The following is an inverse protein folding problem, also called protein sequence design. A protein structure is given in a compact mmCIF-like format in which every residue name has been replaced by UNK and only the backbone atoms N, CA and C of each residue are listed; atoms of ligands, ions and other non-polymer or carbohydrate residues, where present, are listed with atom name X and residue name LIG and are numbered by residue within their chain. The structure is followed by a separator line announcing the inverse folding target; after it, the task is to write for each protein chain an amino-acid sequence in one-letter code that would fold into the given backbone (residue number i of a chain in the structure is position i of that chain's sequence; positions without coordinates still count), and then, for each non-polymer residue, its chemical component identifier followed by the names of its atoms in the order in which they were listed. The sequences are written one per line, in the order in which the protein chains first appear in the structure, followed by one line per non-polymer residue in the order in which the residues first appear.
data_IF_993714122551
#
_entry.id   IF_993714122551
#
_cell.length_a   1.000
_cell.length_b   1.000
_cell.length_c   1.000
_cell.angle_alpha   90.00
_cell.angle_beta   90.00
_cell.angle_gamma   90.00
#
_symmetry.space_group_name_H-M   'P 1'
#
loop_
_entity.id
_entity.type
_entity.pdbx_description
1 polymer ?
#
# COMPACT_ATOMS: atom_id res chain seq x y z
N UNK A 1 -40.54 29.37 -28.90
CA UNK A 1 -41.13 28.58 -27.43
C UNK A 1 -41.11 27.52 -27.36
N UNK A 2 -39.46 27.13 -26.56
CA UNK A 2 -39.06 25.71 -26.29
C UNK A 2 -37.85 25.94 -25.19
N UNK A 3 -38.01 27.02 -24.28
CA UNK A 3 -37.20 27.31 -23.56
C UNK A 3 -37.61 27.58 -21.96
N UNK A 4 -39.07 27.19 -21.94
CA UNK A 4 -39.62 27.36 -20.72
C UNK A 4 -39.90 26.09 -19.58
N UNK A 5 -39.45 24.40 -20.28
CA UNK A 5 -39.96 23.87 -19.65
C UNK A 5 -39.31 22.63 -19.37
N UNK A 6 -37.68 22.88 -19.29
CA UNK A 6 -37.09 22.66 -18.43
C UNK A 6 -36.28 23.07 -16.88
N UNK A 7 -36.81 23.74 -16.85
CA UNK A 7 -36.67 24.19 -14.92
C UNK A 7 -37.44 23.70 -14.27
N UNK A 8 -38.17 22.99 -14.68
CA UNK A 8 -39.18 22.16 -13.34
C UNK A 8 -39.10 21.34 -12.94
N UNK A 9 -38.29 20.58 -13.37
CA UNK A 9 -37.57 19.47 -13.18
C UNK A 9 -36.02 19.31 -11.95
N UNK A 10 -36.07 20.42 -11.50
CA UNK A 10 -34.91 21.31 -10.50
C UNK A 10 -35.28 21.03 -8.95
N UNK A 11 -36.71 21.04 -8.97
CA UNK A 11 -37.12 21.28 -7.71
C UNK A 11 -38.42 20.52 -6.91
N UNK A 12 -37.46 18.86 -6.99
CA UNK A 12 -38.39 17.48 -6.74
C UNK A 12 -37.25 16.33 -6.35
N UNK A 13 -35.88 16.67 -6.73
CA UNK A 13 -34.76 15.96 -6.31
C UNK A 13 -34.72 16.42 -4.89
N UNK A 14 -34.29 17.78 -4.53
CA UNK A 14 -33.46 18.57 -3.61
C UNK A 14 -34.50 17.89 -2.05
N UNK A 15 -35.82 17.63 -1.89
CA UNK A 15 -36.48 17.68 -0.59
C UNK A 15 -36.76 16.19 0.02
N UNK A 16 -35.46 15.41 -0.34
CA UNK A 16 -36.03 13.49 0.32
C UNK A 16 -34.83 13.38 1.30
N UNK A 17 -33.55 13.99 1.48
CA UNK A 17 -32.49 13.27 2.00
C UNK A 17 -32.17 14.61 3.01
N UNK A 18 -33.51 15.42 3.79
CA UNK A 18 -33.25 15.65 5.01
C UNK A 18 -34.58 15.90 6.01
N UNK A 19 -34.94 14.36 6.32
CA UNK A 19 -36.08 13.95 7.56
C UNK A 19 -36.01 13.02 8.06
N UNK A 20 -34.91 12.38 8.19
CA UNK A 20 -35.26 10.85 9.05
C UNK A 20 -33.65 10.68 9.84
N UNK A 21 -33.64 11.93 10.72
CA UNK A 21 -32.96 11.61 11.70
C UNK A 21 -32.82 12.10 13.20
N UNK A 22 -34.06 12.24 13.33
CA UNK A 22 -35.03 12.66 14.76
C UNK A 22 -36.29 12.19 14.89
N UNK A 23 -36.24 11.28 16.25
CA UNK A 23 -37.21 10.80 16.68
C UNK A 23 -37.66 9.50 16.98
N UNK A 24 -36.58 8.86 17.57
CA UNK A 24 -37.47 7.56 18.71
C UNK A 24 -36.64 7.74 19.88
N UNK A 25 -37.50 8.65 20.82
CA UNK A 25 -37.43 8.42 22.35
C UNK A 25 -38.33 8.12 22.60
N UNK A 26 -38.77 6.92 23.60
CA UNK A 26 -39.88 7.04 24.44
C UNK A 26 -40.76 5.59 23.48
N UNK A 27 -41.50 4.83 24.28
CA UNK A 27 -41.45 4.16 25.17
C UNK A 27 -41.57 2.70 25.02
N UNK A 28 -40.99 2.19 26.08
CA UNK A 28 -42.07 0.74 26.54
C UNK A 28 -41.36 0.60 28.08
N UNK A 29 -42.13 -0.04 28.23
CA UNK A 29 -41.82 -0.64 30.37
C UNK A 29 -41.28 -1.58 30.70
N UNK A 30 -40.48 -1.08 31.96
CA UNK A 30 -39.91 -2.34 32.38
C UNK A 30 -39.72 -1.89 34.33
N UNK A 31 -40.26 -2.35 34.98
CA UNK A 31 -40.91 -1.89 36.12
C UNK A 31 -39.90 -1.90 37.64
N UNK A 32 -39.42 -1.21 38.03
CA UNK A 32 -39.42 -1.24 39.95
C UNK A 32 -38.71 -2.52 40.82
N UNK A 33 -37.38 -2.13 40.77
CA UNK A 33 -37.13 -1.73 42.64
C UNK A 33 -37.22 -3.10 43.58
N UNK A 34 -36.98 -3.15 44.51
CA UNK A 34 -35.35 -2.62 45.11
C UNK A 34 -34.89 -4.19 46.60
N UNK A 35 -33.72 -3.87 46.45
CA UNK A 35 -33.37 -3.80 48.02
C UNK A 35 -31.89 -4.94 48.37
N UNK A 36 -30.96 -4.00 49.02
CA UNK A 36 -30.16 -4.35 50.02
C UNK A 36 -28.85 -5.34 50.17
N UNK A 37 -27.73 -5.04 50.80
CA UNK A 37 -26.95 -5.99 51.21
C UNK A 37 -26.07 -6.07 51.94
N UNK A 38 -25.36 -6.62 52.80
CA UNK A 38 -23.80 -6.73 52.33
C UNK A 38 -23.64 -8.39 52.78
N UNK A 39 -21.75 -8.90 52.35
CA UNK A 39 -21.49 -9.54 53.58
C UNK A 39 -19.96 -9.79 52.85
N UNK A 40 -18.59 -9.70 53.39
CA UNK A 40 -17.36 -9.78 53.38
C UNK A 40 -16.57 -10.88 53.48
N UNK A 41 -15.59 -11.28 52.59
CA UNK A 41 -14.43 -12.50 52.86
C UNK A 41 -13.03 -12.13 52.18
N UNK A 42 -12.30 -11.20 52.58
CA UNK A 42 -10.61 -11.06 52.57
C UNK A 42 -9.72 -12.07 51.87
N UNK A 43 -8.77 -11.54 51.65
CA UNK A 43 -7.44 -12.05 51.18
C UNK A 43 -6.70 -12.82 50.16
N UNK A 44 -6.01 -12.61 49.32
CA UNK A 44 -4.67 -13.13 49.47
C UNK A 44 -3.96 -12.37 48.26
N UNK A 45 -2.74 -11.87 48.30
CA UNK A 45 -1.64 -10.99 47.98
C UNK A 45 -0.92 -11.70 47.07
N UNK A 46 -0.37 -11.12 46.24
CA UNK A 46 0.63 -11.64 44.43
C UNK A 46 0.57 -10.36 43.96
N UNK A 47 2.46 -9.91 44.20
CA UNK A 47 3.42 -9.09 43.66
C UNK A 47 3.53 -9.28 41.95
N UNK A 48 3.20 -8.04 42.07
CA UNK A 48 3.39 -7.90 40.54
C UNK A 48 4.47 -7.20 40.29
N UNK A 49 5.66 -7.70 39.53
CA UNK A 49 6.84 -7.64 38.89
C UNK A 49 6.63 -6.32 37.56
N UNK A 50 7.61 -5.54 37.66
CA UNK A 50 7.63 -4.41 36.98
C UNK A 50 7.57 -4.89 35.39
N UNK A 51 7.08 -4.20 34.53
CA UNK A 51 6.79 -4.33 32.87
C UNK A 51 7.92 -3.44 32.67
N UNK A 52 9.29 -3.86 32.16
CA UNK A 52 9.80 -3.55 31.25
C UNK A 52 9.02 -3.53 30.23
N UNK A 53 9.17 -1.95 29.61
CA UNK A 53 8.68 -1.90 28.20
C UNK A 53 10.01 -2.10 26.99
N UNK A 54 10.12 -2.95 26.78
CA UNK A 54 10.76 -3.67 25.74
C UNK A 54 10.07 -3.89 24.44
N UNK A 55 10.25 -2.70 23.75
CA UNK A 55 9.84 -2.67 22.23
C UNK A 55 9.90 -3.55 21.74
N UNK A 56 9.67 -5.41 21.22
CA UNK A 56 9.60 -6.32 20.73
C UNK A 56 9.83 -6.15 19.18
N UNK A 57 11.19 -5.70 18.43
CA UNK A 57 11.24 -6.12 17.29
C UNK A 57 10.83 -7.30 17.05
N UNK A 58 10.14 -8.14 16.24
CA UNK A 58 9.83 -9.13 16.05
C UNK A 58 10.71 -10.04 15.19
N UNK A 59 11.89 -10.00 15.28
CA UNK A 59 12.73 -10.59 14.89
C UNK A 59 12.72 -11.96 14.90
N UNK A 60 11.95 -12.51 13.60
CA UNK A 60 11.86 -14.42 13.73
C UNK A 60 13.92 -15.01 14.28
N UNK A 61 14.08 -15.24 15.44
CA UNK A 61 15.16 -14.81 15.99
C UNK A 61 16.26 -16.45 15.39
N UNK A 62 16.62 -16.46 13.99
CA UNK A 62 17.31 -17.48 13.45
C UNK A 62 18.01 -17.53 11.73
N UNK A 63 17.03 -16.75 10.98
CA UNK A 63 16.74 -16.53 9.69
C UNK A 63 17.47 -14.93 9.38
N UNK A 64 18.38 -14.97 8.76
CA UNK A 64 19.00 -13.93 8.27
C UNK A 64 18.25 -13.21 7.01
N UNK A 65 18.42 -12.40 6.90
CA UNK A 65 17.65 -11.36 6.08
C UNK A 65 18.43 -11.50 4.66
N UNK A 66 18.04 -12.04 2.83
CA UNK A 66 18.31 -12.05 2.37
C UNK A 66 19.81 -10.93 1.72
N UNK A 67 20.67 -11.94 1.17
CA UNK A 67 22.00 -11.06 0.73
C UNK A 67 21.66 -10.67 -0.75
N UNK A 68 23.03 -10.28 -1.77
CA UNK A 68 22.30 -9.84 -3.28
C UNK A 68 22.43 -10.59 -3.88
N UNK A 69 23.22 -11.75 -2.88
CA UNK A 69 23.72 -12.98 -4.09
C UNK A 69 22.46 -14.36 -3.89
N UNK A 70 21.82 -13.85 -2.83
CA UNK A 70 20.71 -14.61 -2.50
C UNK A 70 19.87 -14.16 -3.64
N UNK A 71 19.20 -13.21 -4.42
CA UNK A 71 18.54 -13.08 -4.94
C UNK A 71 18.74 -12.17 -6.70
N UNK A 72 17.79 -12.58 -7.43
CA UNK A 72 17.56 -12.06 -8.47
C UNK A 72 16.64 -11.08 -8.63
N UNK A 73 16.61 -10.26 -9.32
CA UNK A 73 15.54 -9.52 -9.67
C UNK A 73 15.34 -9.46 -11.64
N UNK A 74 13.96 -9.95 -12.03
CA UNK A 74 13.15 -9.66 -13.08
C UNK A 74 12.14 -8.16 -13.36
N UNK A 75 12.69 -8.27 -14.56
CA UNK A 75 11.41 -7.00 -14.74
C UNK A 75 10.87 -6.96 -16.19
N UNK A 76 9.34 -6.91 -16.68
CA UNK A 76 9.08 -7.09 -18.05
C UNK A 76 7.68 -6.68 -17.77
N UNK A 77 7.24 -6.10 -19.03
CA UNK A 77 6.26 -4.87 -19.32
C UNK A 77 5.04 -5.64 -20.10
N UNK A 78 3.71 -5.60 -20.04
CA UNK A 78 2.88 -5.65 -21.13
C UNK A 78 3.11 -4.97 -22.37
N UNK A 79 3.21 -3.92 -22.16
CA UNK A 79 3.45 -2.90 -23.66
C UNK A 79 5.06 -2.49 -23.38
N UNK A 80 5.84 -1.76 -24.45
CA UNK A 80 6.72 -1.29 -24.68
C UNK A 80 6.25 0.14 -25.01
N UNK A 81 5.52 0.29 -25.59
CA UNK A 81 5.23 1.76 -26.19
C UNK A 81 3.28 2.08 -25.64
N UNK A 82 3.35 3.33 -24.97
CA UNK A 82 2.23 3.41 -24.50
C UNK A 82 1.88 4.97 -25.23
N UNK A 83 1.02 5.71 -25.13
CA UNK A 83 0.07 7.15 -25.15
C UNK A 83 0.70 8.21 -23.83
N UNK A 84 1.18 9.70 -23.64
CA UNK A 84 1.04 10.53 -22.96
C UNK A 84 -0.49 9.83 -21.95
N UNK A 85 -0.69 9.61 -20.76
CA UNK A 85 -1.60 9.32 -20.12
C UNK A 85 -1.94 8.23 -19.69
N UNK A 86 -1.49 6.86 -21.02
CA UNK A 86 -1.59 5.52 -20.67
C UNK A 86 -1.18 4.66 -19.74
N UNK A 87 -1.41 3.69 -19.58
CA UNK A 87 -1.14 2.47 -19.01
C UNK A 87 0.18 1.66 -19.18
N UNK A 88 1.21 1.61 -18.13
CA UNK A 88 2.16 -0.31 -18.27
C UNK A 88 1.81 -0.68 -17.23
N UNK A 89 1.38 -2.19 -17.26
CA UNK A 89 1.65 -2.77 -16.12
C UNK A 89 3.33 -3.97 -16.06
N UNK A 90 3.59 -3.29 -14.99
CA UNK A 90 5.03 -3.97 -15.04
C UNK A 90 4.66 -5.36 -14.20
N UNK A 91 5.42 -6.43 -14.62
CA UNK A 91 5.70 -7.73 -13.86
C UNK A 91 7.03 -8.09 -13.19
N UNK A 92 6.98 -7.55 -12.32
CA UNK A 92 7.80 -7.24 -10.95
C UNK A 92 8.27 -8.85 -10.62
N UNK A 93 9.28 -8.91 -10.95
CA UNK A 93 9.55 -10.96 -9.84
C UNK A 93 10.69 -10.30 -8.75
N UNK A 94 10.49 -10.82 -7.96
CA UNK A 94 11.78 -11.41 -7.18
C UNK A 94 12.01 -12.95 -6.91
N UNK A 95 13.08 -13.63 -7.47
CA UNK A 95 13.41 -14.74 -7.33
C UNK A 95 14.78 -15.46 -6.45
N UNK A 96 14.39 -15.96 -5.79
CA UNK A 96 15.48 -16.91 -4.74
C UNK A 96 16.45 -17.49 -5.29
N UNK A 97 17.36 -17.42 -5.16
CA UNK A 97 18.33 -18.26 -5.61
C UNK A 97 19.73 -18.78 -4.81
N UNK A 98 19.73 -18.33 -3.11
CA UNK A 98 20.35 -18.29 -2.13
C UNK A 98 20.45 -20.11 -1.96
N UNK A 99 21.45 -20.47 -1.13
CA UNK A 99 21.41 -21.54 -0.87
C UNK A 99 20.77 -21.69 0.79
N UNK A 100 20.88 -20.75 1.34
CA UNK A 100 20.05 -20.79 3.21
C UNK A 100 18.73 -19.87 2.56
N UNK A 101 17.63 -20.38 3.68
CA UNK A 101 16.47 -19.54 4.01
C UNK A 101 16.75 -17.81 4.53
N UNK A 102 16.18 -16.91 4.14
CA UNK A 102 15.90 -15.65 4.24
C UNK A 102 15.10 -15.19 3.86
N UNK A 103 14.90 -13.89 4.81
CA UNK A 103 13.86 -12.81 5.08
C UNK A 103 13.97 -11.53 4.22
N UNK A 104 12.73 -11.31 3.23
CA UNK A 104 12.84 -9.99 2.47
C UNK A 104 11.70 -9.68 2.82
N UNK A 105 11.84 -8.16 2.80
CA UNK A 105 10.67 -7.11 2.37
C UNK A 105 10.43 -6.99 1.30
N UNK A 106 9.55 -7.74 0.67
CA UNK A 106 8.71 -7.58 -0.99
C UNK A 106 7.48 -6.22 -0.99
N UNK A 107 7.69 -5.52 -0.25
CA UNK A 107 6.71 -4.51 -0.25
C UNK A 107 6.97 -3.35 -1.49
N UNK A 108 5.90 -2.45 -1.75
CA UNK A 108 6.03 -1.93 -3.22
C UNK A 108 7.22 -0.46 -2.96
N UNK A 109 7.12 -0.31 -1.46
CA UNK A 109 8.31 0.73 -1.24
C UNK A 109 9.85 0.10 -0.56
N UNK A 110 10.20 -1.35 -0.34
CA UNK A 110 11.17 -1.91 -0.51
C UNK A 110 11.48 -2.79 -2.02
N UNK A 111 10.47 -3.17 -2.61
CA UNK A 111 10.91 -3.70 -3.94
C UNK A 111 10.39 -2.29 -4.89
N UNK A 112 11.83 -1.82 -5.02
CA UNK A 112 11.21 -0.37 -5.69
C UNK A 112 11.69 -0.46 -7.65
N UNK A 113 10.07 0.28 -8.16
CA UNK A 113 10.68 0.23 -9.75
C UNK A 113 11.14 1.66 -9.54
N UNK A 114 11.93 2.00 -10.19
CA UNK A 114 12.44 3.29 -10.74
C UNK A 114 11.95 3.66 -12.24
N UNK A 115 11.82 4.67 -13.07
CA UNK A 115 11.72 5.09 -13.93
C UNK A 115 12.25 6.51 -14.32
N UNK A 116 13.57 6.32 -15.21
CA UNK A 116 14.24 7.52 -15.68
C UNK A 116 13.57 8.15 -17.16
N UNK A 117 14.42 9.54 -17.16
CA UNK A 117 14.40 9.89 -18.15
C UNK A 117 16.02 10.21 -18.41
N UNK A 118 16.91 9.70 -18.96
CA UNK A 118 18.34 9.94 -19.41
C UNK A 118 18.70 9.69 -17.83
N UNK A 119 19.31 10.48 -16.63
CA UNK A 119 19.82 10.97 -15.80
C UNK A 119 18.75 11.16 -14.79
N UNK A 120 17.50 11.50 -15.21
CA UNK A 120 16.75 11.97 -13.82
C UNK A 120 15.80 11.06 -13.49
N UNK A 121 15.66 11.02 -12.09
CA UNK A 121 14.61 9.93 -11.83
C UNK A 121 13.10 10.56 -11.81
N UNK A 122 12.10 10.19 -13.01
CA UNK A 122 10.56 11.26 -13.09
C UNK A 122 9.42 9.71 -11.96
N UNK A 123 9.99 9.30 -11.91
CA UNK A 123 8.26 8.21 -10.90
C UNK A 123 9.43 7.08 -9.98
N UNK A 124 8.79 6.84 -9.34
CA UNK A 124 9.30 5.88 -8.06
C UNK A 124 7.89 5.29 -7.71
N UNK A 125 8.07 3.89 -7.49
CA UNK A 125 6.63 3.12 -7.03
C UNK A 125 6.95 3.56 -5.09
N UNK A 126 8.10 3.52 -4.90
CA UNK A 126 8.33 3.92 -3.69
C UNK A 126 7.77 5.46 -2.73
N UNK A 127 7.33 6.37 -3.66
CA UNK A 127 7.05 7.25 -3.44
C UNK A 127 5.52 7.90 -2.40
N UNK A 128 5.08 6.67 -2.28
CA UNK A 128 4.38 6.76 -1.18
C UNK A 128 4.08 5.73 -0.13
N UNK A 129 4.40 5.82 1.14
CA UNK A 129 4.51 4.50 2.18
C UNK A 129 3.60 3.54 1.51
N UNK A 130 4.62 2.04 2.19
CA UNK A 130 4.03 0.65 1.93
C UNK A 130 3.87 0.14 3.60
N UNK A 131 2.47 -1.07 3.28
CA UNK A 131 3.17 -1.71 4.68
C UNK A 131 4.47 -3.03 4.40
N UNK A 132 4.78 -2.69 5.26
CA UNK A 132 6.02 -3.82 5.11
C UNK A 132 5.20 -5.61 5.14
N UNK A 133 6.23 -6.18 3.72
CA UNK A 133 5.82 -7.81 3.43
C UNK A 133 6.66 -8.53 3.49
N UNK A 134 7.05 -8.64 5.12
CA UNK A 134 8.10 -9.49 4.75
C UNK A 134 7.57 -11.43 4.25
N UNK A 135 8.12 -11.55 3.46
CA UNK A 135 8.46 -13.03 2.99
C UNK A 135 9.80 -13.76 3.44
N UNK A 136 10.00 -14.77 3.48
CA UNK A 136 10.30 -16.02 3.88
C UNK A 136 10.61 -16.53 2.23
N UNK A 137 11.84 -16.46 2.14
CA UNK A 137 12.29 -16.75 0.44
C UNK A 137 12.90 -18.49 1.28
N UNK A 138 12.57 -19.26 0.41
CA UNK A 138 13.32 -20.74 0.49
C UNK A 138 13.43 -21.31 -0.94
N UNK A 139 14.58 -22.39 -0.79
CA UNK A 139 14.86 -22.87 -2.57
C UNK A 139 14.57 -22.17 -3.63
N UNK A 140 13.82 -22.19 -4.52
CA UNK A 140 13.44 -21.39 -5.40
C UNK A 140 12.18 -20.89 -5.25
N UNK A 141 11.78 -19.89 -4.62
CA UNK A 141 10.85 -19.24 -4.42
C UNK A 141 10.79 -17.92 -5.06
N UNK A 142 9.70 -17.40 -5.58
CA UNK A 142 9.09 -16.18 -6.65
C UNK A 142 8.38 -15.53 -5.88
N UNK A 143 8.31 -14.28 -5.68
CA UNK A 143 7.30 -13.14 -5.47
C UNK A 143 7.38 -12.82 -6.97
N UNK A 144 5.94 -12.20 -7.54
CA UNK A 144 5.99 -11.97 -8.67
C UNK A 144 4.30 -10.73 -8.06
N UNK A 145 4.27 -9.58 -8.44
CA UNK A 145 3.69 -8.49 -8.41
C UNK A 145 3.75 -7.25 -9.50
N UNK A 146 2.63 -7.35 -9.57
CA UNK A 146 2.24 -6.22 -10.74
C UNK A 146 2.38 -4.74 -10.07
N UNK A 147 2.97 -4.11 -10.97
CA UNK A 147 3.45 -2.19 -10.52
C UNK A 147 3.01 -1.68 -11.61
N UNK A 148 1.92 -0.68 -11.71
CA UNK A 148 1.16 0.21 -12.49
C UNK A 148 1.96 1.57 -12.18
N UNK A 149 2.11 1.83 -13.96
CA UNK A 149 2.64 3.27 -14.31
C UNK A 149 2.05 3.75 -14.89
N UNK A 150 0.92 4.83 -14.67
CA UNK A 150 0.19 5.33 -15.70
C UNK A 150 1.02 6.82 -16.36
N UNK A 151 2.22 6.53 -16.70
CA UNK A 151 2.86 7.64 -17.60
C UNK A 151 2.86 9.00 -16.68
N UNK A 152 2.98 8.75 -15.29
CA UNK A 152 3.00 10.45 -14.41
C UNK A 152 4.40 10.39 -13.92
N UNK A 153 4.92 11.31 -12.82
CA UNK A 153 5.96 11.83 -12.27
C UNK A 153 5.36 11.75 -10.91
N UNK A 154 6.31 11.52 -9.94
CA UNK A 154 6.33 11.44 -8.71
C UNK A 154 7.33 12.63 -7.97
N UNK A 155 6.46 13.42 -7.00
CA UNK A 155 7.55 14.36 -6.70
C UNK A 155 7.29 14.04 -4.72
N UNK A 156 8.03 14.82 -3.97
CA UNK A 156 8.67 14.80 -2.75
C UNK A 156 7.31 14.30 -1.76
N UNK A 157 5.74 14.68 -2.16
CA UNK A 157 5.09 14.16 -1.27
C UNK A 157 4.58 13.15 -2.02
N UNK A 158 4.22 12.29 -1.33
CA UNK A 158 2.71 11.03 -1.93
C UNK A 158 1.63 11.85 -1.62
N UNK A 159 1.12 12.22 -2.84
CA UNK A 159 -0.25 12.50 -3.35
C UNK A 159 -0.94 10.71 -4.33
N UNK A 160 -1.84 11.41 -4.61
CA UNK A 160 -2.78 10.32 -5.65
C UNK A 160 -2.48 10.87 -6.72
N UNK A 161 -3.05 9.35 -7.50
CA UNK A 161 -2.04 8.82 -8.74
C UNK A 161 -2.91 9.64 -9.93
N UNK A 162 -3.59 9.94 -9.67
CA UNK A 162 -4.73 10.88 -10.28
C UNK A 162 -4.72 12.46 -10.52
N UNK A 163 -3.70 12.69 -9.36
CA UNK A 163 -3.29 14.40 -8.91
C UNK A 163 -2.25 14.42 -9.42
N UNK A 164 -0.98 13.18 -10.10
CA UNK A 164 0.30 13.68 -10.67
C UNK A 164 0.39 13.74 -12.13
N UNK A 165 1.36 15.06 -11.92
CA UNK A 165 1.08 15.46 -13.50
C UNK A 165 1.95 14.24 -14.67
N UNK A 166 1.67 14.05 -15.98
CA UNK A 166 1.95 13.22 -16.80
C UNK A 166 3.46 13.78 -17.03
N UNK A 167 3.73 12.73 -17.45
CA UNK A 167 5.20 12.86 -18.45
C UNK A 167 5.13 13.29 -19.45
N UNK A 168 5.96 13.39 -20.71
CA UNK A 168 5.80 14.29 -21.91
C UNK A 168 6.51 13.00 -22.74
N UNK A 169 6.19 13.40 -23.69
CA UNK A 169 6.70 12.32 -25.02
C UNK A 169 8.14 12.07 -25.01
N UNK A 170 8.38 10.79 -25.07
CA UNK A 170 10.16 10.29 -24.84
C UNK A 170 10.53 9.07 -24.36
N UNK A 171 11.68 8.78 -24.55
CA UNK A 171 12.25 7.19 -24.00
C UNK A 171 12.44 6.96 -22.57
N UNK A 172 12.25 6.32 -21.81
CA UNK A 172 11.98 6.10 -20.32
C UNK A 172 12.60 4.78 -20.06
N UNK A 173 13.44 4.85 -18.93
CA UNK A 173 13.80 3.38 -18.33
C UNK A 173 13.69 3.13 -17.19
N UNK A 174 12.93 1.92 -17.22
CA UNK A 174 12.78 1.08 -15.66
C UNK A 174 13.29 0.44 -15.36
N UNK A 175 13.94 0.29 -14.41
CA UNK A 175 14.82 -0.80 -13.17
C UNK A 175 13.94 -0.88 -11.68
N UNK A 176 14.25 -2.53 -11.52
CA UNK A 176 13.54 -2.81 -10.39
C UNK A 176 15.27 -2.79 -8.97
N UNK A 177 14.84 -2.14 -8.13
CA UNK A 177 15.70 -2.56 -7.42
C UNK A 177 15.59 -2.69 -5.82
N UNK A 178 16.16 -3.57 -4.80
CA UNK A 178 15.57 -3.53 -3.54
C UNK A 178 15.99 -2.77 -2.28
N UNK A 179 15.33 -1.84 -1.79
CA UNK A 179 15.72 -0.54 -1.00
C UNK A 179 16.43 -0.92 0.26
N UNK A 180 16.46 -2.46 0.66
CA UNK A 180 18.15 -2.55 2.07
C UNK A 180 19.30 -3.51 1.11
N UNK A 181 18.78 -3.29 -0.44
CA UNK A 181 20.30 -3.92 -1.09
C UNK A 181 20.06 -3.23 -2.66
N UNK A 182 19.88 -1.98 -2.40
CA UNK A 182 20.28 -1.39 -4.22
C UNK A 182 21.69 -2.03 -4.99
N UNK A 183 22.42 -2.51 -4.68
CA UNK A 183 23.19 -3.15 -5.97
C UNK A 183 22.08 -4.30 -6.60
N UNK A 184 21.40 -4.91 -6.17
CA UNK A 184 20.52 -5.91 -6.72
C UNK A 184 19.41 -5.57 -7.47
N UNK A 185 20.03 -5.21 -8.94
CA UNK A 185 18.52 -4.91 -9.76
C UNK A 185 18.51 -5.62 -10.96
N UNK A 186 17.24 -5.67 -11.76
CA UNK A 186 16.50 -5.77 -13.05
C UNK A 186 17.64 -5.45 -14.21
N UNK A 187 17.69 -5.89 -15.40
CA UNK A 187 18.29 -5.67 -16.30
C UNK A 187 17.10 -4.51 -16.78
N UNK A 188 17.51 -3.21 -17.20
CA UNK A 188 17.12 -2.08 -17.86
C UNK A 188 15.74 -2.50 -19.13
N UNK A 189 14.98 -1.80 -18.88
CA UNK A 189 13.87 -2.05 -19.96
C UNK A 189 13.38 -0.82 -19.94
N UNK A 190 13.22 -0.62 -21.03
CA UNK A 190 13.03 0.50 -22.27
C UNK A 190 11.53 0.80 -22.70
N UNK A 191 10.56 1.79 -22.15
CA UNK A 191 9.62 2.26 -22.50
C UNK A 191 9.38 3.57 -23.17
N UNK A 192 8.88 3.44 -24.71
CA UNK A 192 8.47 5.11 -24.92
C UNK A 192 7.34 5.84 -24.94
N UNK A 193 6.78 6.83 -24.41
CA UNK A 193 5.76 6.94 -24.50
C UNK A 193 5.47 7.94 -25.72
N UNK A 194 4.35 8.35 -26.24
CA UNK A 194 4.28 9.19 -27.60
C UNK A 194 2.86 9.79 -27.55
#
# INVERSE_FOLDING_TARGET
MAAIILVAVLAAFGGLIYGAVTGIRHLTEGKASPSASPTSSKSADGTASPSGKDNATKTTAGVPDCGADDITLTLTSDVTTVGVGGTVNFKATILHGGKTDCLIDAANDSRILTITTGNTTVWRSDSCPADSRQLLMTGSDKDIQSVVWNTNSTGDKCVADASRPHVEAGTYVATLSLKDNAAVKSDPLTITVR
#
